data_IF_973931952262
#
_entry.id   IF_973931952262
#
_cell.length_a   1.000
_cell.length_b   1.000
_cell.length_c   1.000
_cell.angle_alpha   90.00
_cell.angle_beta   90.00
_cell.angle_gamma   90.00
#
_symmetry.space_group_name_H-M   'P 1'
#
loop_
_entity.id
_entity.type
_entity.pdbx_description
1 polymer ?
#
# COMPACT_ATOMS: atom_id res chain seq x y z
N UNK A 1 -0.27 -18.83 8.58
CA UNK A 1 -1.34 -17.93 9.20
C UNK A 1 -0.66 -16.47 9.36
N UNK A 2 -1.48 -15.00 9.37
CA UNK A 2 -0.65 -13.77 9.96
C UNK A 2 -1.72 -13.60 10.63
N UNK A 3 -0.89 -12.58 11.71
CA UNK A 3 -1.86 -12.40 12.37
C UNK A 3 -1.43 -10.31 12.65
N UNK A 4 -2.14 -9.45 12.52
CA UNK A 4 -2.30 -8.64 12.86
C UNK A 4 -3.23 -7.73 13.50
N UNK A 5 -3.32 -6.59 14.03
CA UNK A 5 -4.69 -5.96 14.91
C UNK A 5 -5.85 -5.92 14.09
N UNK A 6 -5.59 -5.96 12.52
CA UNK A 6 -6.89 -5.99 11.83
C UNK A 6 -7.57 -7.25 11.80
N UNK A 7 -6.14 -8.42 12.24
CA UNK A 7 -7.47 -9.39 12.61
C UNK A 7 -6.35 -11.05 12.06
N UNK A 8 -6.91 -12.33 11.20
CA UNK A 8 -6.11 -13.09 11.29
C UNK A 8 -6.63 -13.73 9.91
N UNK A 9 -5.34 -13.72 8.97
CA UNK A 9 -5.30 -14.53 7.85
C UNK A 9 -4.83 -16.12 7.80
N UNK A 10 -6.05 -16.61 7.63
CA UNK A 10 -5.50 -18.18 7.02
C UNK A 10 -5.27 -18.10 5.53
N UNK A 11 -4.09 -18.37 5.24
CA UNK A 11 -3.98 -18.48 3.81
C UNK A 11 -3.23 -19.78 3.11
N UNK A 12 -3.79 -20.64 3.75
CA UNK A 12 -4.18 -21.91 3.55
C UNK A 12 -4.47 -22.09 1.68
N UNK A 13 -4.06 -23.45 1.08
CA UNK A 13 -4.56 -23.47 -0.13
C UNK A 13 -5.29 -22.18 -1.10
N UNK A 14 -4.22 -21.30 -0.72
CA UNK A 14 -4.80 -20.23 -1.68
C UNK A 14 -3.31 -19.88 -2.64
N UNK A 15 -3.54 -19.44 -3.70
CA UNK A 15 -2.11 -19.34 -4.43
C UNK A 15 -1.67 -18.07 -4.44
N UNK A 16 -0.61 -17.21 -5.51
CA UNK A 16 -0.41 -16.48 -4.55
C UNK A 16 -0.81 -14.98 -4.74
N UNK A 17 -1.37 -14.86 -5.88
CA UNK A 17 -2.49 -13.89 -6.19
C UNK A 17 -3.74 -13.93 -4.94
N UNK A 18 -4.52 -14.86 -4.83
CA UNK A 18 -5.46 -14.88 -3.68
C UNK A 18 -4.90 -14.49 -2.65
N UNK A 19 -3.46 -14.96 -2.19
CA UNK A 19 -2.74 -14.82 -0.73
C UNK A 19 -2.70 -13.28 -0.99
N UNK A 20 -2.45 -12.23 -1.78
CA UNK A 20 -1.64 -10.77 -1.79
C UNK A 20 -3.26 -10.40 -1.77
N UNK A 21 -4.35 -10.54 -2.59
CA UNK A 21 -5.50 -10.02 -2.72
C UNK A 21 -6.14 -9.66 -0.78
N UNK A 22 -6.35 -11.34 -0.21
CA UNK A 22 -6.81 -11.34 0.99
C UNK A 22 -5.86 -10.60 2.07
N UNK A 23 -4.57 -10.43 1.68
CA UNK A 23 -3.82 -10.09 2.64
C UNK A 23 -3.87 -8.49 2.94
N UNK A 24 -3.97 -7.81 1.21
CA UNK A 24 -3.71 -6.40 1.47
C UNK A 24 -5.56 -5.73 1.58
N UNK A 25 -6.26 -6.90 1.51
CA UNK A 25 -8.04 -6.12 1.45
C UNK A 25 -8.38 -5.90 3.35
N UNK A 26 -7.55 -6.93 4.27
CA UNK A 26 -8.36 -7.37 5.36
C UNK A 26 -7.09 -7.28 6.20
N UNK A 27 -6.14 -7.35 6.27
CA UNK A 27 -5.17 -7.43 7.03
C UNK A 27 -3.80 -6.60 6.93
N UNK A 28 -3.84 -5.60 5.47
CA UNK A 28 -2.87 -4.46 5.41
C UNK A 28 -2.88 -2.97 6.50
N UNK A 29 -2.51 -2.61 7.37
CA UNK A 29 -3.16 -1.20 7.53
C UNK A 29 -3.61 -0.89 6.37
N UNK A 30 -4.41 0.46 7.09
CA UNK A 30 -5.33 1.41 6.39
C UNK A 30 -4.20 2.02 5.55
N UNK A 31 -3.50 2.92 5.80
CA UNK A 31 -2.65 4.10 5.37
C UNK A 31 -1.58 3.43 4.09
N UNK A 32 -1.26 2.14 4.61
CA UNK A 32 -0.47 1.49 3.37
C UNK A 32 -1.41 0.26 3.05
N UNK A 33 -2.71 0.23 2.62
CA UNK A 33 -3.47 -0.86 2.01
C UNK A 33 -3.99 0.27 0.27
N UNK A 34 -3.63 1.26 -0.09
CA UNK A 34 -3.88 1.94 -0.67
C UNK A 34 -2.83 1.55 -2.45
N UNK A 35 -1.20 1.96 -1.29
CA UNK A 35 -0.13 1.62 -2.24
C UNK A 35 0.12 0.43 -2.33
N UNK A 36 -0.23 -0.62 -1.22
CA UNK A 36 -0.05 -2.19 -1.61
C UNK A 36 -0.81 -2.81 -3.01
N UNK A 37 -2.30 -2.44 -2.80
CA UNK A 37 -3.28 -2.57 -3.86
C UNK A 37 -2.76 -2.17 -5.63
N UNK A 38 -2.05 -0.45 -5.61
CA UNK A 38 -1.09 -0.23 -6.46
C UNK A 38 -0.34 -1.16 -6.83
N UNK A 39 0.84 -1.02 -6.02
CA UNK A 39 1.93 -1.95 -6.57
C UNK A 39 1.28 -3.56 -7.18
N UNK A 40 0.64 -3.91 -5.77
CA UNK A 40 -0.03 -5.60 -6.88
C UNK A 40 -0.43 -5.15 -8.03
N UNK A 41 -1.93 -3.92 -8.37
CA UNK A 41 -2.24 -4.22 -9.79
C UNK A 41 -0.89 -3.77 -10.56
N UNK A 42 -0.27 -3.12 -10.61
CA UNK A 42 0.81 -2.69 -11.77
C UNK A 42 1.97 -3.99 -11.88
N UNK A 43 1.81 -4.72 -10.51
CA UNK A 43 3.19 -5.88 -10.44
C UNK A 43 2.08 -7.03 -11.43
N UNK A 44 0.64 -7.15 -11.47
CA UNK A 44 -0.66 -8.10 -11.89
C UNK A 44 -0.24 -7.67 -13.74
N UNK A 45 -0.81 -6.73 -13.98
CA UNK A 45 -0.39 -6.34 -15.36
C UNK A 45 1.19 -6.26 -16.32
N UNK A 46 2.32 -5.61 -15.43
CA UNK A 46 3.37 -5.64 -16.53
C UNK A 46 5.16 -6.74 -15.59
N UNK A 47 4.53 -7.30 -14.89
CA UNK A 47 5.48 -8.44 -14.50
C UNK A 47 5.24 -9.40 -15.65
N UNK A 48 6.86 -9.64 -15.50
CA UNK A 48 7.60 -10.96 -16.92
C UNK A 48 6.96 -12.62 -16.14
N UNK A 49 6.54 -12.65 -14.74
CA UNK A 49 6.37 -13.79 -14.08
C UNK A 49 5.02 -13.65 -13.63
N UNK A 50 3.96 -14.24 -13.92
CA UNK A 50 2.60 -14.09 -13.54
C UNK A 50 1.74 -15.08 -12.00
N UNK A 51 2.81 -15.77 -12.52
CA UNK A 51 2.37 -16.94 -10.92
C UNK A 51 3.01 -16.27 -9.37
N UNK A 52 3.80 -15.51 -9.17
CA UNK A 52 4.62 -14.15 -8.18
C UNK A 52 4.59 -13.00 -9.20
N UNK A 53 3.33 -12.46 -9.33
CA UNK A 53 3.64 -10.92 -9.46
C UNK A 53 4.70 -9.96 -8.93
N UNK A 54 5.93 -9.38 -9.79
CA UNK A 54 6.16 -8.46 -8.87
C UNK A 54 6.91 -7.12 -10.06
N UNK A 55 7.51 -6.34 -9.45
CA UNK A 55 8.41 -5.33 -10.36
C UNK A 55 9.33 -4.82 -9.72
N UNK A 56 10.57 -5.85 -10.26
CA UNK A 56 11.70 -6.23 -9.36
C UNK A 56 12.81 -4.33 -9.40
N UNK A 57 12.09 -3.26 -10.15
CA UNK A 57 12.82 -2.27 -9.91
C UNK A 57 12.21 -1.42 -8.64
N UNK A 58 10.69 -1.58 -8.13
CA UNK A 58 9.86 -1.40 -6.76
C UNK A 58 10.11 -1.96 -5.92
N UNK A 59 9.72 -3.41 -5.78
CA UNK A 59 9.75 -4.19 -5.36
C UNK A 59 10.66 -3.75 -3.91
N UNK A 60 11.83 -3.39 -3.73
CA UNK A 60 12.40 -2.83 -2.74
C UNK A 60 12.60 -1.35 -2.08
N UNK A 61 11.66 -0.33 -3.11
CA UNK A 61 11.79 0.73 -2.70
C UNK A 61 11.30 1.61 -1.32
N UNK A 62 10.31 1.02 -1.17
CA UNK A 62 9.66 1.49 0.02
C UNK A 62 10.79 1.17 1.26
N UNK A 63 11.46 -0.08 1.12
CA UNK A 63 12.53 -0.04 2.25
C UNK A 63 13.83 0.83 2.33
N UNK A 64 14.13 1.46 0.59
CA UNK A 64 14.73 2.42 0.68
C UNK A 64 14.52 3.59 0.48
N UNK A 65 13.12 3.71 0.67
CA UNK A 65 12.78 5.39 1.24
C UNK A 65 12.69 5.37 2.79
N UNK A 66 12.71 4.36 3.66
CA UNK A 66 12.43 4.38 5.11
C UNK A 66 13.77 4.55 5.10
N UNK A 67 14.99 4.36 4.72
CA UNK A 67 16.29 4.39 5.00
C UNK A 67 16.82 6.02 4.25
N UNK A 68 16.38 6.29 3.75
CA UNK A 68 16.53 7.99 3.28
C UNK A 68 15.93 8.74 4.09
N UNK A 69 14.64 8.61 4.09
CA UNK A 69 13.54 9.81 5.04
C UNK A 69 13.18 9.70 6.41
N UNK A 70 12.56 8.06 6.92
CA UNK A 70 12.65 7.54 8.13
C UNK A 70 11.26 7.41 7.96
N UNK A 71 10.71 7.03 6.66
CA UNK A 71 9.17 6.51 6.50
C UNK A 71 9.18 6.15 5.57
N UNK A 72 8.27 4.74 5.24
CA UNK A 72 7.76 4.02 3.78
C UNK A 72 6.27 4.84 3.48
N UNK A 73 5.80 5.98 4.34
CA UNK A 73 4.86 6.40 3.67
C UNK A 73 4.88 7.37 2.40
N UNK A 74 4.25 7.60 1.60
CA UNK A 74 4.63 8.53 0.22
C UNK A 74 4.02 9.66 0.78
N UNK A 75 5.11 10.51 1.31
CA UNK A 75 5.00 11.59 1.91
C UNK A 75 4.09 12.83 0.73
N UNK A 76 3.81 12.41 -0.40
CA UNK A 76 2.96 13.06 -1.28
C UNK A 76 1.49 13.43 -1.08
N UNK A 77 1.21 12.16 -0.32
CA UNK A 77 -0.57 12.24 0.42
C UNK A 77 -0.37 14.09 1.18
N UNK A 78 0.41 13.81 2.77
CA UNK A 78 0.60 15.07 3.38
C UNK A 78 0.35 16.49 2.92
N UNK A 79 0.84 16.24 1.91
CA UNK A 79 1.01 17.51 1.02
C UNK A 79 -0.53 18.25 0.60
N UNK A 80 -1.06 17.09 0.03
CA UNK A 80 -2.71 17.34 -0.10
C UNK A 80 -3.50 17.45 0.98
N UNK A 81 -3.76 17.00 2.15
CA UNK A 81 -4.22 16.78 3.32
C UNK A 81 -3.76 18.66 3.77
N UNK A 82 -2.65 18.59 3.66
CA UNK A 82 -2.59 20.18 3.78
C UNK A 82 -2.77 21.20 3.19
N UNK A 83 -3.31 21.15 1.86
CA UNK A 83 -4.04 21.47 0.64
C UNK A 83 -5.31 22.13 0.77
N UNK A 84 -6.18 20.73 1.46
CA UNK A 84 -7.06 20.33 1.58
C UNK A 84 -7.61 21.04 3.13
N UNK A 85 -7.11 20.89 3.92
CA UNK A 85 -6.99 21.88 5.23
C UNK A 85 -7.00 23.16 5.44
N UNK A 86 -6.18 23.72 4.23
CA UNK A 86 -6.34 25.06 3.96
C UNK A 86 -7.09 25.76 3.26
N UNK A 87 -7.82 24.66 2.41
CA UNK A 87 -8.87 24.80 1.48
C UNK A 87 -9.74 25.00 2.20
N UNK A 88 -10.47 23.93 3.50
CA UNK A 88 -11.61 24.00 4.21
C UNK A 88 -11.63 25.64 5.18
N UNK A 89 -10.12 26.05 6.06
CA UNK A 89 -9.89 26.63 6.69
C UNK A 89 -10.37 28.48 5.96
N UNK A 90 -10.17 27.94 4.67
CA UNK A 90 -10.39 29.46 3.81
C UNK A 90 -11.97 29.68 3.42
N UNK A 91 -12.55 28.76 3.47
CA UNK A 91 -14.08 28.73 2.81
C UNK A 91 -15.23 28.68 4.26
N UNK A 92 -14.27 28.11 5.43
CA UNK A 92 -15.12 28.71 6.72
C UNK A 92 -15.14 30.10 7.59
N UNK A 93 -14.72 30.73 6.47
CA UNK A 93 -15.34 32.55 7.15
C UNK A 93 -16.44 32.98 6.58
N UNK A 94 -17.69 32.91 6.39
CA UNK A 94 -18.65 34.25 6.40
C UNK A 94 -18.97 34.07 7.73
#
# INVERSE_FOLDING_TARGET
MLVTEQGLADLRGLSPKQRARQVIAQYAHPDYRPMLQDYFDRSCRESYGKHTPHLLDEALSWNQRYVQRGSMHDTCGLATDRVALFRELAEGRQ
#
